data_IF_703771908840
#
_entry.id   IF_703771908840
#
_cell.length_a   1.000
_cell.length_b   1.000
_cell.length_c   1.000
_cell.angle_alpha   90.00
_cell.angle_beta   90.00
_cell.angle_gamma   90.00
#
_symmetry.space_group_name_H-M   'P 1'
#
loop_
_entity.id
_entity.type
_entity.pdbx_description
1 polymer ?
#
# COMPACT_ATOMS: atom_id res chain seq x y z
N UNK A 1 -60.56 -3.51 -62.30
CA UNK A 1 -60.21 -2.77 -61.58
C UNK A 1 -59.47 -2.89 -60.37
N UNK A 2 -58.08 -3.21 -60.76
CA UNK A 2 -56.59 -3.67 -59.90
C UNK A 2 -56.51 -2.74 -59.40
N UNK A 3 -55.95 -1.90 -58.18
CA UNK A 3 -55.00 -0.99 -57.58
C UNK A 3 -53.99 -1.76 -57.55
N UNK A 4 -52.66 -1.27 -57.98
CA UNK A 4 -51.33 -1.27 -57.66
C UNK A 4 -50.86 -0.64 -56.65
N UNK A 5 -49.94 -1.79 -55.58
CA UNK A 5 -49.22 -1.29 -54.27
C UNK A 5 -48.33 -0.91 -54.92
N UNK A 6 -47.59 0.12 -54.69
CA UNK A 6 -45.83 0.85 -54.52
C UNK A 6 -45.14 0.40 -54.21
N UNK A 7 -44.02 -0.45 -54.67
CA UNK A 7 -43.17 -1.41 -54.28
C UNK A 7 -41.90 -0.51 -53.48
N UNK A 8 -41.54 -0.36 -51.99
CA UNK A 8 -40.65 -0.50 -51.20
C UNK A 8 -38.86 -0.97 -51.64
N UNK A 9 -38.27 0.32 -52.08
CA UNK A 9 -37.03 0.78 -52.45
C UNK A 9 -36.34 -0.13 -50.89
N UNK A 10 -35.50 -0.90 -50.93
CA UNK A 10 -34.83 -1.52 -49.92
C UNK A 10 -32.95 -0.78 -50.49
N UNK A 11 -33.09 0.61 -49.11
CA UNK A 11 -31.75 1.34 -49.29
C UNK A 11 -30.40 -0.06 -48.58
N UNK A 12 -29.47 -0.22 -49.12
CA UNK A 12 -28.20 -1.01 -48.87
C UNK A 12 -27.35 -0.08 -48.16
N UNK A 13 -27.43 -0.30 -46.85
CA UNK A 13 -26.44 0.21 -45.86
C UNK A 13 -25.36 -0.62 -45.71
N UNK A 14 -24.24 0.10 -46.33
CA UNK A 14 -23.17 -0.64 -46.33
C UNK A 14 -22.50 -0.67 -45.00
N UNK A 15 -22.07 -1.32 -44.80
CA UNK A 15 -21.16 -1.96 -43.43
C UNK A 15 -19.60 -1.50 -43.55
N UNK A 16 -19.51 -0.41 -43.16
CA UNK A 16 -18.05 -0.03 -43.05
C UNK A 16 -17.34 -0.76 -42.02
N UNK A 17 -16.67 -1.59 -42.07
CA UNK A 17 -15.88 -2.23 -40.98
C UNK A 17 -14.78 -1.30 -40.65
N UNK A 18 -14.70 -0.83 -39.44
CA UNK A 18 -13.94 0.05 -38.54
C UNK A 18 -13.05 -1.43 -37.94
N UNK A 19 -12.32 -1.98 -38.41
CA UNK A 19 -11.32 -2.51 -37.68
C UNK A 19 -10.29 -1.73 -37.04
N UNK A 20 -10.89 -1.86 -35.63
CA UNK A 20 -10.17 -1.52 -34.04
C UNK A 20 -9.36 -2.33 -34.05
N UNK A 21 -7.78 -2.05 -35.04
CA UNK A 21 -6.33 -2.62 -34.53
C UNK A 21 -6.46 -2.05 -33.40
N UNK A 22 -6.59 -2.82 -32.23
CA UNK A 22 -5.74 -2.56 -30.89
C UNK A 22 -4.59 -3.35 -30.98
N UNK A 23 -3.61 -2.32 -31.41
CA UNK A 23 -2.14 -2.93 -31.04
C UNK A 23 -2.05 -3.27 -29.67
N UNK A 24 -1.79 -4.63 -29.96
CA UNK A 24 -1.49 -5.62 -28.86
C UNK A 24 0.02 -4.83 -28.44
N UNK A 25 0.19 -4.33 -27.56
CA UNK A 25 1.04 -3.24 -26.84
C UNK A 25 2.08 -4.46 -26.51
N UNK A 26 3.52 -4.86 -26.67
CA UNK A 26 4.03 -6.07 -26.15
C UNK A 26 4.16 -5.62 -24.51
N UNK A 27 4.14 -7.06 -24.09
CA UNK A 27 4.00 -7.20 -22.92
C UNK A 27 5.32 -6.39 -21.90
N UNK A 28 5.54 -5.20 -21.41
CA UNK A 28 6.06 -4.57 -20.74
C UNK A 28 7.12 -5.10 -19.76
N UNK A 29 8.72 -5.35 -20.27
CA UNK A 29 9.29 -6.50 -19.53
C UNK A 29 9.51 -5.34 -18.51
N UNK A 30 9.04 -5.99 -17.35
CA UNK A 30 9.99 -5.57 -15.77
C UNK A 30 11.42 -5.88 -15.72
N UNK A 31 11.98 -5.08 -15.28
CA UNK A 31 13.83 -4.95 -14.50
C UNK A 31 13.36 -4.95 -12.87
N UNK A 32 14.54 -5.94 -12.59
CA UNK A 32 14.71 -5.40 -11.00
C UNK A 32 14.67 -4.05 -10.87
N UNK A 33 14.31 -3.79 -9.51
CA UNK A 33 14.72 -2.15 -8.68
C UNK A 33 13.14 -1.55 -9.80
N UNK A 34 12.67 -2.07 -9.99
CA UNK A 34 11.12 -1.13 -11.25
C UNK A 34 10.81 -0.67 -10.14
N UNK A 35 10.13 -0.64 -8.91
CA UNK A 35 9.12 -0.66 -7.76
C UNK A 35 10.09 -0.17 -6.86
N UNK A 36 9.97 1.06 -6.13
CA UNK A 36 10.58 1.55 -4.89
C UNK A 36 9.78 1.96 -3.55
N UNK A 37 10.26 1.13 -2.72
CA UNK A 37 9.38 1.60 -1.37
C UNK A 37 10.57 1.90 -0.54
N UNK A 38 9.90 2.65 0.77
CA UNK A 38 10.79 3.25 1.66
C UNK A 38 9.59 3.55 3.14
N UNK A 39 9.78 3.06 4.30
CA UNK A 39 9.04 3.26 5.27
C UNK A 39 9.66 2.63 6.78
N UNK A 40 8.66 2.03 7.57
CA UNK A 40 9.21 1.71 8.59
C UNK A 40 8.89 0.01 8.48
N UNK A 41 9.48 -0.55 8.66
CA UNK A 41 9.73 -1.71 8.33
C UNK A 41 9.95 -2.63 10.27
N UNK A 42 8.82 -3.08 10.15
CA UNK A 42 8.54 -4.09 11.51
C UNK A 42 8.56 -5.33 11.73
N UNK A 43 9.31 -6.38 12.53
CA UNK A 43 8.82 -7.58 12.60
C UNK A 43 7.71 -8.30 13.21
N UNK A 44 6.67 -8.45 12.67
CA UNK A 44 5.54 -8.91 13.30
C UNK A 44 5.95 -10.01 14.20
N UNK A 45 5.32 -10.31 15.29
CA UNK A 45 5.49 -11.34 15.94
C UNK A 45 4.03 -11.88 16.30
N UNK A 46 3.61 -12.85 15.75
CA UNK A 46 2.35 -13.28 15.34
C UNK A 46 1.87 -14.85 17.08
N UNK A 47 1.21 -14.40 17.76
CA UNK A 47 1.31 -15.93 18.47
C UNK A 47 -0.07 -15.40 19.38
N UNK A 48 -0.73 -16.45 19.14
CA UNK A 48 -1.89 -17.32 19.89
C UNK A 48 -2.34 -16.86 21.59
N UNK A 49 -2.31 -16.23 22.21
CA UNK A 49 -2.42 -15.98 23.82
C UNK A 49 -3.64 -16.01 24.33
N UNK A 50 -3.57 -15.98 25.40
CA UNK A 50 -5.46 -16.11 26.75
C UNK A 50 -5.26 -14.41 27.49
N UNK A 51 -6.38 -14.47 27.46
CA UNK A 51 -6.87 -13.63 28.43
C UNK A 51 -6.16 -13.22 29.42
N UNK A 52 -5.28 -13.62 30.10
CA UNK A 52 -4.36 -13.45 31.12
C UNK A 52 -3.45 -12.67 30.73
N UNK A 53 -2.67 -12.59 29.53
CA UNK A 53 -1.37 -12.26 29.09
C UNK A 53 -2.30 -10.84 28.51
N UNK A 54 -3.57 -10.75 27.74
CA UNK A 54 -3.91 -9.33 27.59
C UNK A 54 -3.94 -8.57 28.64
N UNK A 55 -4.73 -9.09 29.50
CA UNK A 55 -5.03 -8.10 31.02
C UNK A 55 -3.97 -7.68 31.39
N UNK A 56 -2.75 -8.81 31.84
CA UNK A 56 -1.36 -8.50 31.99
C UNK A 56 -0.35 -7.17 31.57
N UNK A 57 -1.27 -6.93 29.93
CA UNK A 57 -0.54 -5.71 29.28
C UNK A 57 -1.68 -4.55 29.61
N UNK A 58 -2.60 -4.47 29.56
CA UNK A 58 -3.93 -3.72 29.85
C UNK A 58 -4.35 -3.62 28.43
N UNK A 59 -4.08 -4.47 27.29
CA UNK A 59 -4.48 -4.95 26.04
C UNK A 59 -5.86 -5.26 25.61
N UNK A 60 -6.73 -4.02 24.88
CA UNK A 60 -8.34 -5.00 24.44
C UNK A 60 -8.31 -5.55 23.00
N UNK A 61 -9.61 -6.02 23.44
CA UNK A 61 -9.26 -6.81 22.04
C UNK A 61 -9.69 -6.29 20.83
N UNK A 62 -8.72 -6.56 19.71
CA UNK A 62 -9.48 -5.66 18.75
C UNK A 62 -8.57 -4.68 18.95
N UNK A 63 -7.34 -4.05 19.68
CA UNK A 63 -6.93 -2.74 19.53
C UNK A 63 -5.88 -2.79 19.04
N UNK A 64 -5.34 -1.16 18.75
CA UNK A 64 -4.43 -1.23 17.94
C UNK A 64 -3.29 0.00 18.73
N UNK A 65 -2.63 0.03 19.33
CA UNK A 65 -1.55 0.82 19.73
C UNK A 65 -0.11 0.46 19.62
N UNK A 66 0.29 2.05 20.32
CA UNK A 66 1.73 2.26 20.34
C UNK A 66 2.16 1.59 21.58
N UNK A 67 3.18 1.22 21.53
CA UNK A 67 4.27 0.30 22.89
C UNK A 67 4.20 1.51 23.47
N UNK A 68 3.71 1.15 24.63
CA UNK A 68 4.70 2.31 26.21
C UNK A 68 5.83 1.40 27.44
N UNK A 69 6.48 1.70 27.78
CA UNK A 69 6.89 1.07 29.00
C UNK A 69 6.92 -0.41 29.40
N UNK A 70 5.40 -0.01 29.40
CA UNK A 70 5.15 -1.33 30.31
C UNK A 70 5.18 -2.18 29.42
N UNK A 71 4.91 -2.16 27.81
CA UNK A 71 4.71 -3.32 27.01
C UNK A 71 5.99 -4.08 26.76
N UNK A 72 7.53 -2.95 27.00
CA UNK A 72 8.91 -3.10 26.31
C UNK A 72 8.82 -4.91 26.77
N UNK A 73 8.62 -5.17 27.91
CA UNK A 73 8.53 -6.80 28.09
C UNK A 73 7.94 -7.80 27.17
N UNK A 74 6.93 -7.36 27.14
CA UNK A 74 5.53 -8.02 26.47
C UNK A 74 5.90 -8.93 24.62
N UNK A 75 7.19 -8.35 24.68
CA UNK A 75 7.74 -8.49 23.04
C UNK A 75 8.43 -9.96 23.15
N UNK A 76 9.48 -10.04 24.32
CA UNK A 76 10.02 -11.44 24.87
C UNK A 76 9.21 -12.40 25.21
N UNK A 77 8.29 -12.24 26.12
CA UNK A 77 7.25 -12.90 27.19
C UNK A 77 6.75 -13.45 26.09
N UNK A 78 6.22 -12.95 25.03
CA UNK A 78 4.96 -13.54 23.98
C UNK A 78 5.83 -14.26 23.01
N UNK A 79 7.35 -14.33 22.90
CA UNK A 79 8.61 -15.30 21.90
C UNK A 79 8.51 -16.08 23.05
N UNK A 80 8.94 -16.43 24.15
CA UNK A 80 9.28 -17.27 25.36
C UNK A 80 8.08 -18.81 25.47
N UNK A 81 7.06 -17.80 26.36
CA UNK A 81 5.62 -18.43 25.94
C UNK A 81 4.89 -19.16 25.26
N UNK A 82 4.65 -18.46 24.36
CA UNK A 82 3.83 -19.15 23.66
C UNK A 82 4.59 -18.96 22.04
N UNK A 83 3.74 -19.76 21.23
CA UNK A 83 4.58 -20.46 19.92
C UNK A 83 4.25 -19.46 19.01
N UNK A 84 5.11 -18.59 18.64
CA UNK A 84 5.14 -16.96 18.01
C UNK A 84 6.11 -17.86 16.32
N UNK A 85 4.88 -16.85 15.82
CA UNK A 85 5.37 -17.20 14.38
C UNK A 85 5.47 -15.24 13.99
N UNK A 86 6.53 -15.18 13.36
CA UNK A 86 7.58 -13.70 12.57
C UNK A 86 7.06 -13.79 11.13
N UNK A 87 6.63 -12.65 10.84
CA UNK A 87 6.33 -11.89 9.34
C UNK A 87 7.13 -10.77 9.25
N UNK A 88 7.37 -10.17 8.52
CA UNK A 88 8.17 -8.79 7.78
C UNK A 88 6.76 -8.28 7.19
N UNK A 89 6.49 -7.03 8.16
CA UNK A 89 5.65 -6.45 8.13
C UNK A 89 6.13 -4.92 8.30
N UNK A 90 5.56 -3.71 8.83
CA UNK A 90 5.75 -2.64 8.41
C UNK A 90 4.83 -2.20 7.18
N UNK A 91 3.27 -0.68 6.66
CA UNK A 91 3.24 -0.71 6.24
C UNK A 91 3.24 -0.93 4.59
N UNK A 92 4.53 0.32 4.24
CA UNK A 92 5.13 0.07 2.93
C UNK A 92 5.69 -1.18 2.11
N UNK A 93 6.19 -2.27 3.24
CA UNK A 93 6.41 -3.51 3.42
C UNK A 93 6.19 -4.28 2.96
N UNK A 94 5.27 -4.39 3.56
CA UNK A 94 4.10 -5.48 2.96
C UNK A 94 3.57 -5.14 1.69
N UNK A 95 3.14 -3.64 1.50
CA UNK A 95 2.79 -3.27 0.02
C UNK A 95 3.84 -3.95 -1.03
N UNK A 96 5.20 -3.47 -0.77
CA UNK A 96 6.38 -4.07 -1.77
C UNK A 96 6.13 -5.67 -1.77
N UNK A 97 6.09 -6.36 -1.00
CA UNK A 97 6.06 -7.62 -0.58
C UNK A 97 4.65 -8.42 -1.45
N UNK A 98 3.55 -7.82 -1.27
CA UNK A 98 2.35 -8.19 -2.02
C UNK A 98 2.51 -7.92 -3.47
N UNK A 99 3.18 -6.73 -4.06
CA UNK A 99 3.33 -6.67 -5.25
C UNK A 99 4.15 -7.21 -6.38
N UNK A 100 5.61 -7.53 -5.19
CA UNK A 100 6.44 -8.79 -5.82
C UNK A 100 5.81 -10.23 -5.57
N UNK A 101 4.91 -10.24 -4.98
CA UNK A 101 4.21 -12.09 -4.95
C UNK A 101 3.25 -11.37 -5.98
N UNK A 102 2.57 -10.86 -6.24
CA UNK A 102 1.36 -10.28 -7.72
C UNK A 102 2.07 -10.51 -9.11
N UNK A 103 3.56 -9.87 -8.99
CA UNK A 103 4.38 -9.77 -10.20
C UNK A 103 5.10 -11.40 -10.51
N UNK A 104 5.39 -12.34 -9.58
CA UNK A 104 6.07 -12.92 -9.57
C UNK A 104 7.88 -13.10 -10.15
N UNK A 105 7.60 -13.20 -11.23
CA UNK A 105 8.78 -12.79 -12.16
C UNK A 105 9.03 -11.51 -13.32
N UNK A 106 10.24 -10.86 -12.98
CA UNK A 106 11.28 -11.22 -12.49
C UNK A 106 11.55 -11.22 -11.13
N UNK A 107 11.85 -11.84 -10.14
CA UNK A 107 12.34 -11.48 -8.91
C UNK A 107 12.48 -10.16 -8.28
N UNK A 108 13.14 -9.10 -7.91
CA UNK A 108 13.38 -8.39 -6.99
C UNK A 108 13.27 -7.31 -7.93
N UNK A 109 11.68 -7.18 -8.36
CA UNK A 109 10.92 -5.68 -8.80
C UNK A 109 10.97 -4.42 -7.52
N UNK A 110 10.60 -5.29 -6.57
CA UNK A 110 10.46 -4.26 -5.80
C UNK A 110 11.64 -3.83 -4.59
N UNK A 111 11.63 -2.96 -5.09
CA UNK A 111 13.07 -2.49 -3.60
C UNK A 111 12.39 -2.07 -2.38
N UNK A 112 13.03 -1.90 -1.25
CA UNK A 112 12.58 -1.55 -0.09
C UNK A 112 13.85 -0.80 0.91
N UNK A 113 13.54 0.24 1.06
CA UNK A 113 14.56 0.98 2.37
C UNK A 113 13.65 1.29 3.56
N UNK A 114 14.33 1.21 4.38
CA UNK A 114 13.81 1.30 5.82
C UNK A 114 15.22 1.34 7.33
N UNK A 115 14.80 1.48 8.38
CA UNK A 115 16.15 1.22 9.42
C UNK A 115 15.60 0.24 10.43
N UNK A 116 16.72 -0.90 10.46
CA UNK A 116 16.81 -1.47 11.18
C UNK A 116 17.63 -1.80 12.71
N UNK A 117 17.48 -2.38 13.79
CA UNK A 117 18.52 -2.54 14.39
C UNK A 117 19.64 -3.90 14.06
N UNK A 118 20.45 -3.24 14.75
CA UNK A 118 21.66 -4.87 14.86
C UNK A 118 21.66 -5.79 15.81
N UNK A 119 20.37 -6.46 15.11
CA UNK A 119 19.28 -7.74 16.27
C UNK A 119 19.25 -9.01 15.51
N UNK A 120 19.13 -10.10 16.54
CA UNK A 120 18.05 -11.22 16.05
C UNK A 120 16.58 -10.79 15.31
N UNK A 121 16.63 -10.04 15.49
CA UNK A 121 14.84 -9.85 14.72
C UNK A 121 15.44 -8.90 13.35
N UNK A 122 16.44 -8.00 13.47
CA UNK A 122 16.40 -7.25 11.95
C UNK A 122 17.21 -8.28 11.22
N UNK A 123 17.50 -9.48 11.46
CA UNK A 123 18.11 -10.28 11.04
C UNK A 123 17.12 -11.68 10.16
N UNK A 124 16.49 -11.34 11.14
CA UNK A 124 14.89 -12.50 10.42
C UNK A 124 14.14 -11.76 9.71
N UNK A 125 14.35 -10.48 9.83
CA UNK A 125 13.44 -9.50 9.01
C UNK A 125 14.17 -9.06 7.57
N UNK A 126 15.47 -9.42 7.36
CA UNK A 126 16.15 -9.58 5.97
C UNK A 126 15.65 -10.64 5.38
N UNK A 127 16.08 -11.99 6.30
CA UNK A 127 15.83 -13.08 6.11
C UNK A 127 14.25 -13.03 5.06
N UNK A 128 13.06 -12.65 5.56
CA UNK A 128 12.06 -12.71 5.54
C UNK A 128 11.51 -11.90 4.01
N UNK A 129 12.07 -11.02 3.92
CA UNK A 129 12.12 -9.92 2.63
C UNK A 129 12.82 -10.59 1.68
N UNK A 130 14.01 -11.04 1.46
CA UNK A 130 14.49 -12.36 0.98
C UNK A 130 13.72 -13.58 0.13
N UNK A 131 13.21 -13.92 1.22
CA UNK A 131 12.13 -15.14 0.93
C UNK A 131 10.63 -14.73 0.19
N UNK A 132 10.59 -13.12 0.76
CA UNK A 132 9.64 -12.85 -0.28
C UNK A 132 9.98 -12.19 -1.68
N UNK A 133 11.23 -12.02 -2.37
CA UNK A 133 12.07 -11.91 -3.46
C UNK A 133 12.20 -10.48 -3.47
N UNK A 134 12.42 -9.60 -2.14
CA UNK A 134 11.96 -7.99 -2.41
C UNK A 134 13.56 -7.76 -1.95
N UNK A 135 14.05 -7.01 -2.61
CA UNK A 135 15.80 -6.57 -2.84
C UNK A 135 15.50 -5.33 -1.64
N UNK A 136 15.48 -5.90 -0.60
CA UNK A 136 15.49 -4.63 0.73
C UNK A 136 17.30 -4.37 1.12
N UNK A 137 17.26 -3.53 0.95
CA UNK A 137 18.08 -2.22 2.02
C UNK A 137 17.69 -1.50 3.10
N UNK A 138 18.56 -2.33 4.16
CA UNK A 138 18.14 -1.56 5.51
C UNK A 138 19.62 -0.64 5.70
N UNK A 139 19.37 0.71 6.32
CA UNK A 139 19.76 1.40 7.22
C UNK A 139 19.84 0.38 8.66
N UNK A 140 21.39 -0.29 8.75
CA UNK A 140 21.55 -1.03 10.23
C UNK A 140 22.00 0.10 11.10
N UNK A 141 21.49 0.24 12.11
CA UNK A 141 22.25 1.06 13.76
C UNK A 141 21.95 0.22 14.61
N UNK A 142 22.56 0.47 15.68
CA UNK A 142 23.06 0.13 16.81
C UNK A 142 22.50 0.33 18.51
N UNK A 143 21.88 1.23 17.66
CA UNK A 143 21.09 2.50 19.29
C UNK A 143 20.17 1.80 19.42
N UNK A 144 19.21 1.58 18.73
CA UNK A 144 17.87 0.91 19.08
C UNK A 144 17.60 -0.85 18.27
N UNK A 145 17.06 -0.99 19.04
CA UNK A 145 16.83 -2.76 18.55
C UNK A 145 15.90 -2.20 17.49
N UNK A 146 15.84 -3.64 16.58
CA UNK A 146 14.72 -3.53 15.20
C UNK A 146 13.32 -3.57 15.82
N UNK A 147 12.70 -2.98 15.12
CA UNK A 147 11.01 -2.28 15.10
C UNK A 147 10.35 -3.76 15.35
N UNK A 148 9.64 -3.62 16.02
CA UNK A 148 8.13 -5.56 16.30
C UNK A 148 6.96 -4.70 16.62
N UNK A 149 6.13 -5.79 16.26
CA UNK A 149 4.84 -5.53 16.36
C UNK A 149 4.43 -6.63 16.57
N UNK A 150 4.28 -6.73 18.13
CA UNK A 150 2.80 -8.00 18.50
C UNK A 150 1.41 -8.03 18.25
N UNK A 151 1.42 -9.53 17.64
CA UNK A 151 -0.20 -9.52 17.40
C UNK A 151 -0.44 -10.97 18.28
N UNK A 152 -1.32 -10.36 19.05
CA UNK A 152 -1.88 -11.05 20.26
C UNK A 152 -3.25 -11.23 19.41
N UNK A 153 -3.10 -12.69 19.22
CA UNK A 153 -4.92 -13.36 18.67
C UNK A 153 -5.43 -13.89 20.25
N UNK A 154 -6.36 -13.72 19.97
CA UNK A 154 -7.27 -14.20 21.06
C UNK A 154 -8.89 -15.14 20.40
N UNK A 155 -9.43 -15.84 20.27
CA UNK A 155 -9.98 -16.50 19.26
C UNK A 155 -10.44 -16.10 17.95
N UNK A 156 -11.18 -14.94 17.95
CA UNK A 156 -11.72 -14.00 16.56
C UNK A 156 -10.45 -12.84 16.67
N UNK A 157 -10.79 -12.07 18.04
CA UNK A 157 -10.09 -11.06 18.11
C UNK A 157 -7.99 -10.70 17.62
N UNK A 158 -7.54 -10.09 17.15
CA UNK A 158 -6.32 -9.75 17.17
C UNK A 158 -6.24 -8.01 17.63
N UNK A 159 -5.45 -8.12 18.56
CA UNK A 159 -4.33 -7.09 18.99
C UNK A 159 -3.27 -6.52 18.79
N UNK A 160 -2.61 -5.66 18.23
CA UNK A 160 -1.97 -4.92 17.98
C UNK A 160 -0.76 -3.90 18.60
N UNK A 161 0.51 -4.32 19.05
CA UNK A 161 0.88 -3.40 19.64
C UNK A 161 2.30 -3.06 19.29
N UNK A 162 2.44 -2.22 18.60
CA UNK A 162 3.83 -1.62 17.61
C UNK A 162 4.68 -0.81 18.41
N UNK A 163 6.15 -1.67 18.68
CA UNK A 163 6.96 -0.70 19.40
C UNK A 163 7.95 -0.78 17.73
N UNK A 164 8.05 0.58 17.43
CA UNK A 164 8.77 1.37 15.88
C UNK A 164 10.22 1.43 16.10
N UNK A 165 11.01 1.57 17.54
CA UNK A 165 12.11 1.47 17.83
C UNK A 165 13.02 2.02 16.71
N UNK A 166 14.02 0.93 16.54
CA UNK A 166 14.94 1.79 15.19
C UNK A 166 14.28 1.94 13.75
N UNK A 167 13.13 1.73 13.75
CA UNK A 167 12.39 2.37 12.44
C UNK A 167 12.20 3.68 12.58
N UNK A 168 12.58 4.25 13.52
CA UNK A 168 12.17 6.10 14.05
C UNK A 168 13.73 6.52 13.38
N UNK A 169 14.57 5.69 13.38
CA UNK A 169 15.99 5.82 13.43
C UNK A 169 16.79 6.23 12.38
N UNK A 170 15.74 6.12 10.90
CA UNK A 170 15.97 6.19 9.56
C UNK A 170 17.12 7.95 8.98
N UNK A 171 18.08 7.52 8.89
CA UNK A 171 19.41 8.71 8.64
C UNK A 171 18.99 8.81 7.38
N UNK A 172 18.78 9.57 6.45
CA UNK A 172 18.86 10.48 5.20
C UNK A 172 20.11 9.94 4.36
N UNK A 173 21.46 10.85 5.48
CA UNK A 173 22.41 10.84 4.78
C UNK A 173 23.33 9.97 5.17
N UNK A 174 23.21 8.71 5.95
CA UNK A 174 23.76 7.65 6.02
C UNK A 174 22.96 6.66 5.17
N UNK A 175 22.24 6.92 4.46
CA UNK A 175 21.64 5.91 3.86
C UNK A 175 21.20 5.91 2.32
N UNK A 176 19.91 6.92 2.33
CA UNK A 176 19.03 7.30 0.89
C UNK A 176 20.22 8.09 -0.12
N UNK A 177 21.82 8.90 0.64
CA UNK A 177 22.16 9.85 0.01
C UNK A 177 23.26 9.16 -0.46
N UNK A 178 23.36 7.91 -0.06
CA UNK A 178 24.59 7.08 -0.98
C UNK A 178 24.42 6.69 -2.47
N UNK A 179 25.80 6.84 -2.73
CA UNK A 179 25.61 7.00 -4.23
C UNK A 179 25.08 5.06 -5.07
N UNK A 180 25.53 4.54 -4.37
CA UNK A 180 24.96 3.05 -4.15
C UNK A 180 23.49 3.04 -4.23
N UNK A 181 22.91 3.44 -3.11
CA UNK A 181 21.31 3.57 -2.89
C UNK A 181 20.65 4.10 -3.75
N UNK A 182 21.19 5.26 -3.81
CA UNK A 182 20.69 6.36 -4.53
C UNK A 182 20.49 5.94 -6.40
N UNK A 183 21.11 4.93 -7.06
CA UNK A 183 21.09 4.29 -7.95
C UNK A 183 20.20 3.71 -7.91
N UNK A 184 19.93 2.85 -6.92
CA UNK A 184 18.71 1.98 -6.86
C UNK A 184 16.95 2.97 -6.98
N UNK A 185 17.13 3.81 -6.32
CA UNK A 185 16.01 5.31 -6.14
C UNK A 185 15.82 4.92 -7.97
N UNK A 186 17.36 5.62 -8.70
CA UNK A 186 16.96 6.18 -10.03
C UNK A 186 16.37 5.26 -10.79
N UNK A 187 16.54 4.11 -10.51
CA UNK A 187 16.15 2.81 -11.48
C UNK A 187 14.82 2.80 -11.47
N UNK A 188 14.14 3.03 -10.55
CA UNK A 188 12.84 2.77 -9.94
C UNK A 188 11.85 3.62 -11.17
N UNK A 189 10.61 3.19 -11.86
CA UNK A 189 9.49 3.78 -12.27
C UNK A 189 8.21 3.85 -11.66
N UNK A 190 8.17 3.56 -10.99
CA UNK A 190 7.17 3.80 -9.33
C UNK A 190 7.62 3.79 -8.22
N UNK A 191 7.05 4.88 -7.34
CA UNK A 191 7.66 4.91 -6.03
C UNK A 191 6.57 4.96 -5.00
N UNK A 192 6.55 4.32 -3.87
CA UNK A 192 5.46 4.29 -3.13
C UNK A 192 6.40 4.45 -1.53
N UNK A 193 5.11 5.23 -0.98
CA UNK A 193 5.73 5.71 0.60
C UNK A 193 4.58 5.51 1.20
N UNK A 194 3.83 4.69 2.48
CA UNK A 194 3.31 5.17 3.26
C UNK A 194 3.10 6.13 4.26
N UNK A 195 2.25 7.13 4.28
CA UNK A 195 1.92 8.43 5.15
C UNK A 195 3.20 7.98 6.50
N UNK A 196 2.70 6.82 7.37
CA UNK A 196 3.93 7.07 8.54
C UNK A 196 5.00 7.36 8.57
N UNK A 197 5.73 7.00 7.62
CA UNK A 197 6.71 7.53 7.78
C UNK A 197 7.48 9.16 6.97
N UNK A 198 6.31 9.94 7.22
CA UNK A 198 6.21 11.01 7.27
C UNK A 198 6.67 11.98 8.78
N UNK A 199 6.32 10.87 10.04
CA UNK A 199 6.76 10.81 11.34
C UNK A 199 8.22 10.56 11.66
N UNK A 200 8.77 9.96 10.21
CA UNK A 200 10.66 9.77 10.67
C UNK A 200 11.05 10.47 9.87
N UNK A 201 10.78 10.97 8.73
CA UNK A 201 11.54 11.67 7.59
C UNK A 201 11.17 12.05 6.71
N UNK A 202 10.56 13.45 6.48
CA UNK A 202 9.67 14.40 5.32
C UNK A 202 10.98 14.15 4.46
N UNK A 203 12.00 14.59 4.89
CA UNK A 203 12.92 15.21 4.10
C UNK A 203 13.67 14.08 2.86
N UNK A 204 13.78 12.81 3.41
CA UNK A 204 13.37 11.60 2.37
C UNK A 204 12.59 11.37 1.59
N UNK A 205 11.28 11.60 2.15
CA UNK A 205 9.97 11.36 1.65
C UNK A 205 10.31 12.69 0.33
N UNK A 206 10.56 14.04 0.60
CA UNK A 206 10.28 14.95 -0.62
C UNK A 206 11.49 15.11 -1.76
N UNK A 207 13.19 14.01 -1.24
CA UNK A 207 14.03 13.83 -2.01
C UNK A 207 13.65 13.06 -2.90
N UNK A 208 13.04 11.92 -2.78
CA UNK A 208 12.44 10.30 -3.80
C UNK A 208 11.08 11.53 -4.83
N UNK A 209 10.25 11.90 -4.14
CA UNK A 209 9.02 12.26 -4.60
C UNK A 209 9.81 13.57 -5.61
N UNK A 210 10.32 14.48 -5.44
CA UNK A 210 10.98 15.62 -6.43
C UNK A 210 11.66 14.96 -7.61
N UNK A 211 12.10 14.14 -7.04
CA UNK A 211 12.94 13.45 -8.12
C UNK A 211 12.11 12.60 -8.91
N UNK A 212 11.30 12.04 -8.76
CA UNK A 212 10.10 11.23 -9.41
C UNK A 212 9.47 12.02 -10.38
N UNK A 213 8.70 13.43 -9.73
CA UNK A 213 8.44 14.53 -10.24
C UNK A 213 9.08 15.03 -11.62
N UNK A 214 10.31 15.26 -11.36
CA UNK A 214 11.62 16.23 -12.36
C UNK A 214 11.68 14.68 -13.45
N UNK A 215 11.83 13.60 -13.30
CA UNK A 215 11.84 12.39 -13.92
C UNK A 215 10.45 12.05 -14.38
N UNK A 216 9.46 12.82 -14.46
CA UNK A 216 8.45 12.28 -14.97
C UNK A 216 7.53 10.53 -14.81
N UNK A 217 8.38 10.02 -13.57
CA UNK A 217 7.61 8.84 -13.00
C UNK A 217 6.72 9.27 -11.78
N UNK A 218 6.44 7.66 -11.43
CA UNK A 218 4.94 8.19 -10.61
C UNK A 218 5.43 7.85 -9.14
N UNK A 219 4.84 8.82 -8.05
CA UNK A 219 5.27 8.86 -6.64
C UNK A 219 3.75 8.44 -6.23
N UNK A 220 3.19 7.47 -5.38
CA UNK A 220 2.16 6.79 -4.81
C UNK A 220 2.59 7.39 -3.31
N UNK A 221 1.29 7.60 -2.71
CA UNK A 221 1.39 8.37 -1.34
C UNK A 221 0.22 7.69 -1.02
N UNK A 222 0.18 6.89 0.32
CA UNK A 222 -1.04 6.55 1.07
C UNK A 222 -1.08 7.27 2.60
N UNK A 223 -2.45 7.77 3.01
CA UNK A 223 -2.83 8.70 3.64
C UNK A 223 -2.87 7.81 5.13
N UNK A 224 -2.46 6.39 5.18
CA UNK A 224 -2.36 5.40 6.30
C UNK A 224 -2.86 5.77 7.61
N UNK A 225 -3.25 6.82 7.90
CA UNK A 225 -4.30 7.01 9.20
C UNK A 225 -4.95 8.13 9.56
N UNK A 226 -5.82 8.58 10.54
CA UNK A 226 -6.55 9.94 10.24
C UNK A 226 -5.50 10.88 11.16
N UNK A 227 -4.33 10.15 12.17
CA UNK A 227 -3.81 11.14 13.00
C UNK A 227 -2.59 11.51 12.17
N UNK A 228 -1.92 11.00 10.98
CA UNK A 228 -1.44 11.75 9.83
C UNK A 228 -1.76 12.78 9.15
N UNK A 229 -2.97 12.28 8.81
CA UNK A 229 -3.65 14.21 8.37
C UNK A 229 -4.29 15.22 9.39
N UNK A 230 -4.09 14.55 10.59
CA UNK A 230 -4.31 15.60 11.83
C UNK A 230 -3.12 16.03 12.59
N UNK A 231 -1.99 15.56 12.98
CA UNK A 231 -0.85 15.82 13.12
C UNK A 231 0.36 16.54 12.37
N UNK A 232 0.28 15.70 11.30
CA UNK A 232 1.41 15.64 10.54
C UNK A 232 0.65 16.60 8.92
N UNK A 233 0.03 17.03 9.17
CA UNK A 233 -1.04 17.89 8.04
C UNK A 233 0.26 18.73 7.34
N UNK A 234 0.93 19.85 7.51
CA UNK A 234 2.00 20.41 6.88
C UNK A 234 2.81 19.78 6.43
N UNK A 235 3.45 18.71 7.29
CA UNK A 235 4.56 17.59 6.28
C UNK A 235 3.51 16.65 4.62
N UNK A 236 2.53 16.93 5.34
CA UNK A 236 1.69 15.93 3.74
C UNK A 236 1.15 17.04 3.16
N UNK A 237 1.11 18.20 3.40
CA UNK A 237 0.81 19.02 2.33
C UNK A 237 1.91 19.59 1.58
N UNK A 238 2.90 19.60 1.78
CA UNK A 238 4.57 19.73 1.65
C UNK A 238 4.84 18.54 0.69
N UNK A 239 4.51 16.99 0.67
CA UNK A 239 4.73 15.94 -0.05
C UNK A 239 3.67 16.41 -1.27
N UNK A 240 2.04 16.38 -0.69
CA UNK A 240 0.97 16.10 -1.82
C UNK A 240 0.93 16.64 -3.25
N UNK A 241 1.69 18.22 -3.32
CA UNK A 241 2.20 18.80 -4.48
C UNK A 241 2.38 17.72 -5.96
N UNK A 242 3.66 16.60 -5.10
CA UNK A 242 4.42 15.52 -6.03
C UNK A 242 3.73 14.27 -5.99
N UNK A 243 2.37 14.20 -5.31
CA UNK A 243 1.95 12.88 -5.31
C UNK A 243 1.20 12.47 -6.73
N UNK A 244 1.19 11.31 -7.20
CA UNK A 244 0.55 11.14 -8.50
C UNK A 244 -0.50 10.33 -8.21
N UNK A 245 -0.53 9.31 -7.04
CA UNK A 245 -1.50 8.60 -6.81
C UNK A 245 -1.44 8.60 -4.94
N UNK A 246 -2.78 8.90 -4.98
CA UNK A 246 -2.92 8.77 -3.48
C UNK A 246 -4.21 7.94 -2.59
N UNK A 247 -3.80 7.14 -2.15
CA UNK A 247 -4.94 6.03 -1.32
C UNK A 247 -4.89 6.55 -0.01
N UNK A 248 -6.18 6.12 0.45
CA UNK A 248 -6.88 6.08 2.02
C UNK A 248 -7.91 5.22 1.81
N UNK A 249 -7.96 5.56 3.18
CA UNK A 249 -9.67 4.06 3.40
C UNK A 249 -10.80 5.80 3.94
N UNK A 250 -11.68 5.31 4.21
CA UNK A 250 -12.82 6.16 4.17
C UNK A 250 -12.90 6.75 5.87
N UNK A 251 -12.01 6.32 6.66
CA UNK A 251 -11.78 7.25 7.98
C UNK A 251 -10.37 8.35 7.94
N UNK A 252 -9.61 7.64 7.35
CA UNK A 252 -8.67 9.28 6.42
C UNK A 252 -9.12 9.86 5.52
N UNK A 253 -9.71 9.37 4.85
CA UNK A 253 -10.53 10.51 3.88
C UNK A 253 -10.81 11.51 4.71
N UNK A 254 -11.70 11.29 5.58
CA UNK A 254 -12.59 11.81 6.25
C UNK A 254 -11.97 13.25 7.19
N UNK A 255 -10.56 12.20 7.88
CA UNK A 255 -9.43 13.21 8.77
C UNK A 255 -9.23 14.28 7.57
N UNK A 256 -8.69 13.69 6.55
CA UNK A 256 -8.07 14.51 5.30
C UNK A 256 -9.16 15.56 5.09
N UNK A 257 -10.31 15.56 4.97
CA UNK A 257 -11.41 16.52 4.43
C UNK A 257 -11.23 17.49 5.22
N UNK A 258 -11.83 17.30 6.62
CA UNK A 258 -11.63 17.89 7.81
C UNK A 258 -10.57 18.95 8.10
N UNK A 259 -9.69 18.35 7.71
CA UNK A 259 -8.01 19.12 8.05
C UNK A 259 -7.90 20.14 6.57
N UNK A 260 -8.64 19.92 5.76
CA UNK A 260 -8.48 20.84 4.31
C UNK A 260 -9.68 21.62 3.90
N UNK A 261 -10.93 21.71 4.84
CA UNK A 261 -11.76 22.27 5.23
C UNK A 261 -12.58 22.45 3.85
N UNK A 262 -12.96 20.75 3.50
CA UNK A 262 -13.06 20.60 2.38
C UNK A 262 -14.85 20.15 2.60
N UNK A 263 -15.54 21.18 3.63
CA UNK A 263 -17.02 20.80 4.45
C UNK A 263 -18.07 19.90 3.44
N UNK A 264 -17.26 18.85 3.53
CA UNK A 264 -17.51 17.66 3.09
C UNK A 264 -17.80 15.86 3.60
N UNK A 265 -18.25 14.98 4.07
CA UNK A 265 -18.35 13.85 3.98
C UNK A 265 -18.79 12.56 3.32
N UNK A 266 -18.67 13.24 1.82
CA UNK A 266 -18.74 12.18 1.22
C UNK A 266 -18.07 11.97 0.29
N UNK A 267 -17.32 10.62 0.42
CA UNK A 267 -16.09 10.06 -0.08
C UNK A 267 -15.92 10.57 -1.57
N UNK A 268 -16.66 10.46 -2.66
CA UNK A 268 -16.93 11.03 -3.56
C UNK A 268 -16.34 12.31 -4.02
N UNK A 269 -16.80 13.26 -3.45
CA UNK A 269 -16.94 14.84 -3.41
C UNK A 269 -14.91 14.70 -2.66
N UNK A 270 -14.93 14.27 -1.61
CA UNK A 270 -13.37 14.42 -1.29
C UNK A 270 -12.48 13.85 -2.03
N UNK A 271 -12.74 12.87 -2.61
CA UNK A 271 -12.11 11.94 -3.90
C UNK A 271 -11.66 13.30 -5.13
N UNK A 272 -12.27 13.50 -5.09
CA UNK A 272 -12.44 14.93 -6.31
C UNK A 272 -11.78 15.78 -5.66
N UNK A 273 -11.90 16.76 -4.58
CA UNK A 273 -11.58 17.55 -3.91
C UNK A 273 -10.59 17.90 -3.99
N UNK A 274 -9.51 16.52 -3.27
CA UNK A 274 -8.36 16.02 -2.96
C UNK A 274 -7.61 15.53 -4.26
N UNK A 275 -8.03 15.13 -5.38
CA UNK A 275 -7.96 14.64 -6.81
C UNK A 275 -6.96 16.29 -7.58
N UNK A 276 -8.26 17.70 -7.21
CA UNK A 276 -8.02 19.12 -7.76
C UNK A 276 -7.08 20.02 -6.93
N UNK A 277 -6.48 19.24 -6.26
CA UNK A 277 -5.84 19.49 -5.07
C UNK A 277 -3.90 19.99 -5.88
N UNK A 278 -3.50 21.12 -5.76
CA UNK A 278 -2.16 21.68 -6.44
C UNK A 278 -1.43 20.19 -6.57
N UNK A 279 -0.64 20.60 -8.19
CA UNK A 279 0.57 19.43 -8.41
C UNK A 279 1.31 19.78 -9.28
N UNK A 280 2.87 19.44 -8.96
CA UNK A 280 3.77 19.87 -9.98
C UNK A 280 3.92 19.48 -10.75
N UNK A 281 3.88 18.85 -11.24
CA UNK A 281 4.13 17.40 -12.19
C UNK A 281 2.78 17.86 -12.85
N UNK A 282 2.49 18.78 -13.95
CA UNK A 282 1.04 18.86 -14.55
C UNK A 282 0.70 17.98 -15.92
N UNK A 283 2.09 17.22 -16.35
CA UNK A 283 1.66 16.69 -17.28
C UNK A 283 0.74 15.33 -17.09
N UNK A 284 0.56 14.95 -16.02
CA UNK A 284 -0.80 14.39 -15.92
C UNK A 284 -1.70 14.33 -14.71
N UNK A 285 -2.91 14.43 -14.26
CA UNK A 285 -3.41 14.13 -13.34
C UNK A 285 -3.08 13.34 -12.16
N UNK A 286 -3.63 14.31 -10.91
CA UNK A 286 -3.35 12.85 -9.25
C UNK A 286 -4.70 11.82 -9.90
N UNK A 287 -4.45 10.67 -9.15
CA UNK A 287 -4.92 9.67 -9.13
C UNK A 287 -5.23 9.51 -7.74
N UNK A 288 -6.74 9.59 -6.67
CA UNK A 288 -7.35 9.20 -5.81
C UNK A 288 -8.28 8.16 -5.98
N UNK A 289 -7.54 6.80 -4.99
CA UNK A 289 -8.38 5.86 -4.83
C UNK A 289 -8.93 5.45 -3.13
N UNK A 290 -10.06 5.65 -3.25
CA UNK A 290 -10.48 5.58 -1.78
C UNK A 290 -11.18 4.09 -1.14
N UNK A 291 -10.60 3.38 -0.48
CA UNK A 291 -11.58 2.30 -0.09
C UNK A 291 -12.26 2.33 0.76
N UNK A 292 -13.40 1.55 1.48
CA UNK A 292 -14.41 2.09 1.93
C UNK A 292 -14.69 0.10 2.26
N UNK A 293 -13.90 -0.51 3.04
CA UNK A 293 -13.84 -1.79 3.38
C UNK A 293 -15.08 -2.61 2.79
N UNK A 294 -16.00 -2.87 3.59
CA UNK A 294 -17.28 -3.90 1.96
C UNK A 294 -17.60 -3.31 1.43
N UNK A 295 -17.71 -1.66 1.39
CA UNK A 295 -18.10 -0.92 0.19
C UNK A 295 -17.67 -0.72 -1.06
N UNK A 296 -18.03 -0.32 -1.99
CA UNK A 296 -17.40 0.02 -3.47
C UNK A 296 -16.09 1.00 -3.05
N UNK A 297 -14.85 0.68 -4.10
CA UNK A 297 -13.74 1.82 -3.78
C UNK A 297 -14.01 2.96 -4.40
N UNK A 298 -14.10 4.00 -4.10
CA UNK A 298 -14.36 5.18 -4.92
C UNK A 298 -13.06 5.55 -5.51
N UNK A 299 -12.62 5.72 -6.70
CA UNK A 299 -11.32 6.19 -7.68
C UNK A 299 -11.73 7.94 -8.37
N UNK A 300 -10.87 8.87 -8.24
CA UNK A 300 -11.10 10.08 -8.70
C UNK A 300 -10.00 9.92 -10.55
N UNK A 301 -10.62 9.96 -11.33
CA UNK A 301 -9.28 9.99 -12.21
C UNK A 301 -10.24 10.78 -13.51
N UNK A 302 -9.30 11.47 -13.56
CA UNK A 302 -9.73 12.62 -15.04
C UNK A 302 -10.94 13.87 -14.88
N UNK A 303 -10.73 13.85 -13.65
CA UNK A 303 -11.98 14.77 -12.90
C UNK A 303 -13.30 14.34 -12.89
N UNK A 304 -13.28 12.58 -12.95
CA UNK A 304 -14.37 11.58 -13.16
C UNK A 304 -14.27 11.19 -11.70
N UNK A 305 -15.74 10.65 -11.19
CA UNK A 305 -15.63 9.67 -10.50
C UNK A 305 -15.95 8.33 -10.85
N UNK A 306 -15.21 6.81 -10.50
CA UNK A 306 -15.72 5.83 -10.67
C UNK A 306 -15.81 4.98 -9.72
N UNK A 307 -16.97 3.76 -9.37
CA UNK A 307 -16.62 3.29 -8.25
C UNK A 307 -16.42 1.93 -8.34
N UNK A 308 -15.87 1.00 -7.92
CA UNK A 308 -15.28 -0.71 -8.24
C UNK A 308 -15.58 -1.29 -6.71
N UNK A 309 -17.19 -2.22 -7.49
CA UNK A 309 -17.55 -3.22 -6.42
C UNK A 309 -16.30 -4.18 -5.77
N UNK A 310 -16.05 -3.96 -4.72
CA UNK A 310 -15.23 -4.80 -3.66
C UNK A 310 -15.73 -6.52 -3.99
N UNK A 311 -14.90 -7.22 -4.12
CA UNK A 311 -15.46 -9.13 -4.17
C UNK A 311 -15.79 -9.33 -2.88
N UNK A 312 -16.63 -10.03 -3.31
CA UNK A 312 -17.70 -10.22 -1.99
C UNK A 312 -16.87 -11.73 -1.32
N UNK A 313 -16.78 -11.77 0.23
CA UNK A 313 -16.15 -12.19 0.95
C UNK A 313 -17.33 -12.76 2.37
N UNK A 314 -17.71 -14.44 2.10
CA UNK A 314 -18.08 -15.03 3.54
C UNK A 314 -17.48 -14.04 4.57
N UNK A 315 -18.41 -13.79 5.68
CA UNK A 315 -17.85 -12.78 6.71
C UNK A 315 -17.06 -14.04 7.97
N UNK A 316 -17.86 -15.50 7.55
CA UNK A 316 -16.47 -16.77 8.12
C UNK A 316 -15.60 -16.85 7.48
N UNK A 317 -15.16 -17.03 5.84
CA UNK A 317 -13.69 -16.74 5.85
C UNK A 317 -12.74 -15.51 5.86
N UNK A 318 -12.89 -14.41 7.25
CA UNK A 318 -12.26 -13.22 7.26
C UNK A 318 -11.27 -14.00 8.21
N UNK A 319 -10.34 -13.75 8.38
CA UNK A 319 -9.43 -14.23 9.67
C UNK A 319 -8.72 -13.44 9.97
N UNK A 320 -8.19 -11.78 9.22
CA UNK A 320 -7.94 -10.93 9.59
C UNK A 320 -7.65 -9.71 8.82
N UNK A 321 -8.14 -8.73 9.21
CA UNK A 321 -8.68 -7.71 8.45
C UNK A 321 -7.39 -6.79 8.18
N UNK A 322 -6.13 -6.66 9.47
CA UNK A 322 -5.10 -5.83 9.24
C UNK A 322 -4.20 -6.14 7.79
N UNK A 323 -3.41 -5.48 7.33
CA UNK A 323 -2.81 -5.80 5.66
C UNK A 323 -3.55 -5.70 4.76
N UNK A 324 -5.14 -6.02 4.91
CA UNK A 324 -5.84 -5.39 3.57
C UNK A 324 -5.77 -4.09 2.72
N UNK A 325 -5.24 -3.01 3.47
CA UNK A 325 -4.96 -1.96 2.61
C UNK A 325 -3.70 -1.93 2.16
N UNK A 326 -2.55 -2.76 2.89
CA UNK A 326 -1.09 -2.56 2.17
C UNK A 326 -1.53 -3.77 0.95
N UNK A 327 -2.21 -4.91 1.26
CA UNK A 327 -2.24 -5.95 -0.06
C UNK A 327 -3.11 -5.07 -0.68
N UNK A 328 -3.95 -4.41 -0.63
CA UNK A 328 -4.50 -3.51 -1.62
C UNK A 328 -3.60 -2.78 -2.83
N UNK A 329 -2.71 -1.84 -1.55
CA UNK A 329 -1.80 -1.04 -2.38
C UNK A 329 -1.10 -1.69 -3.06
N UNK A 330 -0.33 -2.52 -2.69
CA UNK A 330 0.95 -3.80 -3.35
C UNK A 330 -0.02 -4.54 -4.69
N UNK A 331 -1.30 -4.74 -4.96
CA UNK A 331 -1.98 -5.41 -6.14
C UNK A 331 -2.28 -4.08 -6.74
N UNK A 332 -2.39 -2.98 -6.72
CA UNK A 332 -2.22 -2.04 -7.25
C UNK A 332 -1.25 -1.73 -8.07
N UNK A 333 -0.27 -1.53 -7.31
CA UNK A 333 1.52 -1.24 -7.60
C UNK A 333 1.79 -2.00 -8.51
N UNK A 334 1.40 -3.93 -8.42
CA UNK A 334 2.02 -4.24 -9.42
C UNK A 334 1.36 -4.62 -10.69
N UNK A 335 0.25 -4.00 -10.54
CA UNK A 335 0.17 -3.66 -12.89
C UNK A 335 0.50 -2.33 -12.88
N UNK A 336 0.45 -1.47 -12.07
CA UNK A 336 0.76 -0.56 -12.20
C UNK A 336 2.28 -0.15 -12.84
N UNK A 337 3.46 -0.71 -11.69
CA UNK A 337 4.53 -0.92 -13.03
C UNK A 337 4.66 -1.73 -13.64
N UNK A 338 3.62 -2.75 -13.95
CA UNK A 338 3.24 -2.96 -15.60
C UNK A 338 2.81 -2.07 -16.70
N UNK A 339 2.39 -1.02 -16.64
CA UNK A 339 1.86 0.20 -17.57
C UNK A 339 0.33 -0.19 -17.59
N UNK A 340 -0.33 -1.23 -16.34
CA UNK A 340 -1.61 -1.62 -16.98
C UNK A 340 -2.46 -0.10 -16.76
N UNK A 341 -3.97 -0.32 -17.73
CA UNK A 341 -4.94 0.62 -17.06
C UNK A 341 -5.26 0.46 -16.07
N UNK A 342 -5.74 1.25 -14.99
CA UNK A 342 -6.21 1.76 -13.89
C UNK A 342 -7.20 0.76 -13.13
N UNK A 343 -8.24 0.81 -13.92
CA UNK A 343 -9.03 -0.26 -13.84
C UNK A 343 -8.45 -1.73 -13.61
N UNK A 344 -7.70 -2.29 -14.16
CA UNK A 344 -6.87 -3.35 -13.88
C UNK A 344 -6.16 -3.70 -13.06
N UNK A 345 -5.35 -2.19 -12.38
CA UNK A 345 -4.86 -2.12 -10.87
C UNK A 345 -5.60 -2.37 -10.15
N UNK A 346 -7.08 -1.63 -9.60
CA UNK A 346 -7.78 -1.59 -9.02
C UNK A 346 -8.41 -3.30 -8.61
N UNK A 347 -8.71 -3.80 -9.87
CA UNK A 347 -8.96 -5.59 -9.69
C UNK A 347 -7.86 -6.73 -9.40
N UNK A 348 -6.79 -5.88 -9.59
CA UNK A 348 -5.59 -6.39 -8.74
C UNK A 348 -5.43 -6.20 -6.98
N UNK A 349 -5.68 -5.17 -7.20
CA UNK A 349 -5.84 -4.19 -5.82
C UNK A 349 -7.10 -5.41 -5.20
N UNK A 350 -8.18 -5.38 -5.39
CA UNK A 350 -9.35 -6.09 -4.80
C UNK A 350 -8.74 -7.68 -4.57
N UNK A 351 -8.59 -8.32 -5.57
CA UNK A 351 -7.64 -9.69 -5.43
C UNK A 351 -6.78 -9.91 -4.07
N UNK A 352 -5.87 -9.28 -4.36
CA UNK A 352 -4.67 -9.31 -3.07
C UNK A 352 -5.59 -8.69 -2.13
N UNK A 353 -6.18 -7.89 -1.83
CA UNK A 353 -6.92 -7.63 -0.20
C UNK A 353 -8.09 -8.83 -0.16
N UNK A 354 -8.44 -9.26 -1.04
CA UNK A 354 -9.06 -10.25 -0.78
C UNK A 354 -8.28 -11.63 -0.08
N UNK A 355 -7.59 -12.35 -0.91
CA UNK A 355 -6.73 -12.93 -0.26
C UNK A 355 -5.87 -12.96 1.49
N UNK A 356 -5.30 -11.82 1.08
CA UNK A 356 -4.78 -11.48 2.75
C UNK A 356 -5.99 -11.24 3.93
N UNK A 357 -7.08 -11.53 3.55
CA UNK A 357 -7.95 -10.81 4.56
C UNK A 357 -8.31 -12.44 5.06
N UNK A 358 -7.83 -13.11 4.07
CA UNK A 358 -8.44 -15.25 4.26
C UNK A 358 -7.13 -15.57 5.52
N UNK A 359 -6.20 -14.73 5.99
CA UNK A 359 -5.00 -15.42 6.57
C UNK A 359 -4.54 -14.76 7.69
N UNK A 360 -4.08 -15.07 8.73
CA UNK A 360 -3.44 -14.35 9.66
C UNK A 360 -2.32 -13.48 9.30
N UNK A 361 -2.34 -12.32 9.53
CA UNK A 361 -0.83 -11.79 9.11
C UNK A 361 -1.11 -10.95 7.35
N UNK A 362 -0.21 -10.30 7.06
CA UNK A 362 0.05 -10.25 5.87
C UNK A 362 0.84 -11.66 5.21
N UNK A 363 0.29 -12.18 4.88
CA UNK A 363 0.36 -13.59 4.18
C UNK A 363 -0.50 -14.13 3.42
N UNK A 364 0.69 -14.82 2.03
CA UNK A 364 -0.16 -15.22 0.93
C UNK A 364 0.03 -16.70 0.61
N UNK A 365 -0.49 -16.70 -0.23
CA UNK A 365 -0.16 -18.60 -0.91
C UNK A 365 1.17 -18.60 -1.90
N UNK A 366 1.58 -19.57 -2.88
CA UNK A 366 3.36 -19.47 -3.15
C UNK A 366 2.71 -18.46 -4.62
N UNK A 367 1.49 -18.61 -5.17
CA UNK A 367 1.57 -17.98 -6.71
C UNK A 367 -0.06 -17.63 -6.12
N UNK A 368 -0.48 -15.81 -6.59
CA UNK A 368 -1.43 -15.50 -7.34
C UNK A 368 -2.14 -16.36 -8.46
N UNK A 369 -3.60 -16.63 -7.62
CA UNK A 369 -4.39 -17.04 -8.77
C UNK A 369 -5.23 -15.68 -9.53
N UNK A 370 -4.39 -14.92 -9.89
CA UNK A 370 -5.13 -13.40 -10.94
C UNK A 370 -4.79 -13.47 -11.92
N UNK A 371 -5.89 -13.57 -13.39
CA UNK A 371 -5.88 -13.22 -14.70
C UNK A 371 -6.17 -12.03 -15.18
#
# INVERSE_FOLDING_TARGET
>A
MASEEPKAKKAKLSRGEKTDSLAKSSPVKLSPNSLFGMGNPLLDICAVVDKDFLDKYTLKPNDQILAEDKHKAMFEELVDKFKAEYHAGGATQNSIKVAQWMIQEPHNVGTFFGCIGKDKFGDILKKKAEEAHVDAHYYVQDVEPTGTCAACITGANRSLVANLAAANCYKKEKHLDLEENWKLVESAKVYYIAGFFLTVSLESMLKVAKHASEKNKLFCLNLSAPFICQFFKDHLMQLLPYVDVLFGNETEATAFAKEQDFETKDIKEIAKKAQALPKVNTKRQRIVVLTQGKEETVMALGGKIETFPVLAIDPKDIVDTNGAGDAFVGGFLSQLVRDKPVDQCVRAAHYAANVIIRRSGCTFPEKPDFV
#
